data_IF_192864075048
#
_entry.id   IF_192864075048
#
_cell.length_a   1.000
_cell.length_b   1.000
_cell.length_c   1.000
_cell.angle_alpha   90.00
_cell.angle_beta   90.00
_cell.angle_gamma   90.00
#
_symmetry.space_group_name_H-M   'P 1'
#
loop_
_entity.id
_entity.type
_entity.pdbx_description
1 polymer ?
#
# COMPACT_ATOMS: atom_id res chain seq x y z
N UNK A 1 -12.57 0.68 19.42
CA UNK A 1 -12.98 -0.12 17.96
C UNK A 1 -11.50 0.96 17.35
N UNK A 2 -10.41 -0.32 16.75
CA UNK A 2 -9.37 -0.18 16.54
C UNK A 2 -8.93 -0.01 14.64
N UNK A 3 -8.82 0.78 14.27
CA UNK A 3 -8.58 0.76 12.66
C UNK A 3 -8.15 -0.41 12.44
N UNK A 4 -8.58 -1.38 11.57
CA UNK A 4 -7.80 -2.37 11.18
C UNK A 4 -6.99 -2.09 9.73
N UNK A 5 -5.49 -1.71 9.63
CA UNK A 5 -4.47 -1.36 8.36
C UNK A 5 -4.99 -2.05 7.42
N UNK A 6 -6.06 -3.50 7.24
CA UNK A 6 -5.99 -3.57 5.88
C UNK A 6 -4.28 -4.45 5.45
N UNK A 7 -4.73 -5.22 4.68
CA UNK A 7 -2.59 -5.68 4.01
C UNK A 7 -1.71 -4.69 3.92
N UNK A 8 -0.64 -4.39 4.69
CA UNK A 8 0.18 -3.46 4.47
C UNK A 8 1.71 -4.32 4.22
N UNK A 9 2.44 -3.81 3.88
CA UNK A 9 3.97 -4.16 3.41
C UNK A 9 4.80 -3.14 3.89
N UNK A 10 6.04 -3.08 4.40
CA UNK A 10 6.92 -2.25 4.51
C UNK A 10 7.66 -1.52 3.26
N UNK A 11 8.19 -0.40 3.03
CA UNK A 11 8.64 0.11 1.93
C UNK A 11 9.94 0.99 2.89
N UNK A 12 10.73 1.05 1.82
CA UNK A 12 12.18 2.06 2.08
C UNK A 12 11.87 2.69 0.70
N UNK A 13 11.76 4.08 1.36
CA UNK A 13 11.71 5.78 0.03
C UNK A 13 12.64 6.66 0.54
N UNK A 14 13.23 6.94 -0.19
CA UNK A 14 14.74 7.86 -0.23
C UNK A 14 15.39 7.62 1.76
N UNK A 15 15.32 6.28 1.24
CA UNK A 15 16.10 6.21 3.53
C UNK A 15 15.06 6.07 4.58
N UNK A 16 14.01 6.61 3.87
CA UNK A 16 13.16 6.67 5.41
C UNK A 16 12.29 5.19 5.08
N UNK A 17 11.93 4.80 6.12
CA UNK A 17 10.91 3.11 6.19
C UNK A 17 9.46 3.53 6.47
N UNK A 18 8.86 3.29 5.33
CA UNK A 18 7.18 3.61 5.71
C UNK A 18 6.30 2.06 5.87
N UNK A 19 5.00 2.21 6.33
CA UNK A 19 4.74 1.43 6.24
C UNK A 19 3.27 1.72 4.86
N UNK A 20 3.13 0.78 3.99
CA UNK A 20 2.20 1.06 2.84
C UNK A 20 1.12 0.36 3.34
N UNK A 21 0.33 1.16 3.01
CA UNK A 21 -1.40 0.46 2.97
C UNK A 21 -2.00 -0.13 1.93
N UNK A 22 -2.90 -1.11 1.61
CA UNK A 22 -3.43 -1.49 0.53
C UNK A 22 -4.92 -1.74 0.76
N UNK A 23 -5.98 -0.93 0.08
CA UNK A 23 -7.43 -1.47 -0.08
C UNK A 23 -7.70 -2.64 0.06
N UNK A 24 -8.55 -3.34 0.12
CA UNK A 24 -8.73 -4.98 0.34
C UNK A 24 -9.57 -5.40 -0.95
N UNK A 25 -9.36 -4.95 -2.12
CA UNK A 25 -9.79 -6.71 -2.73
C UNK A 25 -9.20 -7.82 -3.30
N UNK A 26 -9.82 -8.61 -3.09
CA UNK A 26 -8.93 -10.33 -2.76
C UNK A 26 -7.93 -10.61 -4.11
N UNK A 27 -9.01 -10.42 -5.20
CA UNK A 27 -8.22 -10.50 -6.41
C UNK A 27 -6.80 -9.88 -7.09
N UNK A 28 -6.62 -8.36 -6.50
CA UNK A 28 -5.66 -7.61 -5.92
C UNK A 28 -4.61 -8.36 -5.34
N UNK A 29 -4.92 -8.58 -4.25
CA UNK A 29 -4.33 -8.95 -2.92
C UNK A 29 -3.34 -10.02 -2.85
N UNK A 30 -3.62 -11.03 -3.85
CA UNK A 30 -3.08 -12.38 -4.47
C UNK A 30 -1.77 -11.57 -5.29
N UNK A 31 -1.49 -10.63 -5.94
CA UNK A 31 -0.23 -10.16 -6.68
C UNK A 31 0.42 -9.35 -5.45
N UNK A 32 -0.35 -8.72 -4.74
CA UNK A 32 0.99 -8.19 -3.54
C UNK A 32 1.06 -9.11 -2.89
N UNK A 33 0.91 -10.16 -2.51
CA UNK A 33 1.49 -11.57 -1.70
C UNK A 33 2.57 -12.02 -2.21
N UNK A 34 2.75 -12.05 -3.54
CA UNK A 34 3.74 -12.33 -4.25
C UNK A 34 4.58 -11.40 -4.15
N UNK A 35 5.13 -10.41 -3.23
CA UNK A 35 6.22 -9.52 -2.91
C UNK A 35 7.30 -9.90 -2.34
N UNK A 36 8.35 -9.68 -2.43
CA UNK A 36 9.86 -10.37 -2.11
C UNK A 36 10.10 -8.92 -1.46
N UNK A 37 11.50 -9.13 -0.08
CA UNK A 37 12.08 -8.46 0.12
C UNK A 37 12.98 -7.98 -0.68
N UNK A 38 13.34 -6.45 -0.98
CA UNK A 38 14.39 -6.09 -1.81
C UNK A 38 13.52 -6.02 -3.55
N UNK A 39 12.58 -6.63 -3.42
CA UNK A 39 11.77 -5.90 -4.81
C UNK A 39 11.43 -4.44 -5.14
N UNK A 40 11.75 -4.19 -5.86
CA UNK A 40 11.95 -2.89 -6.43
C UNK A 40 10.14 -2.49 -7.51
N UNK A 41 9.68 -1.55 -6.52
CA UNK A 41 8.39 -0.81 -6.93
C UNK A 41 7.94 0.56 -7.18
N UNK A 42 7.26 0.97 -8.21
CA UNK A 42 6.90 2.30 -8.10
C UNK A 42 5.13 2.23 -7.67
N UNK A 43 5.43 3.28 -6.57
CA UNK A 43 3.86 3.18 -5.88
C UNK A 43 3.92 5.16 -6.05
N UNK A 44 2.52 4.88 -6.15
CA UNK A 44 1.40 6.05 -6.38
C UNK A 44 0.61 6.05 -5.14
N UNK A 45 0.71 7.35 -4.27
CA UNK A 45 -0.27 7.56 -3.08
C UNK A 45 -0.48 9.30 -3.55
N UNK A 46 -1.82 9.48 -2.72
CA UNK A 46 -2.70 10.22 -2.48
C UNK A 46 -1.74 10.93 -0.72
N UNK A 47 -1.36 9.96 0.13
CA UNK A 47 -1.03 11.40 1.45
C UNK A 47 0.07 9.86 2.17
N UNK A 48 -0.03 10.68 3.21
CA UNK A 48 0.93 10.30 4.32
C UNK A 48 0.03 10.26 5.33
N UNK A 49 -0.15 9.37 6.48
CA UNK A 49 -0.91 9.71 7.56
C UNK A 49 0.07 9.22 8.67
N UNK A 50 -0.50 9.33 9.94
CA UNK A 50 -0.02 9.24 10.60
C UNK A 50 -0.78 8.48 12.23
N UNK A 51 -0.66 7.59 12.76
CA UNK A 51 -1.44 6.80 13.49
C UNK A 51 -1.01 6.55 15.34
N UNK A 52 -0.95 7.16 16.23
CA UNK A 52 -0.21 6.80 17.23
C UNK A 52 0.01 5.38 17.95
N UNK A 53 -0.50 4.37 17.48
CA UNK A 53 -0.11 2.78 17.71
C UNK A 53 0.95 2.31 16.54
N UNK A 54 1.71 3.17 15.82
CA UNK A 54 2.62 2.71 14.83
C UNK A 54 3.57 3.90 14.59
N UNK A 55 4.98 2.97 14.58
CA UNK A 55 6.30 4.03 14.48
C UNK A 55 6.73 4.61 13.42
N UNK A 56 5.78 3.95 12.58
CA UNK A 56 6.04 4.34 10.88
C UNK A 56 5.16 5.10 10.47
N UNK A 57 5.29 6.40 9.69
CA UNK A 57 4.24 7.07 8.80
C UNK A 57 3.24 5.90 7.87
N UNK A 58 2.05 5.88 8.04
CA UNK A 58 1.49 5.07 6.87
C UNK A 58 1.28 5.99 5.30
N UNK A 59 1.81 5.50 4.58
CA UNK A 59 1.29 5.80 2.90
C UNK A 59 0.24 4.87 2.46
N UNK A 60 -0.93 5.69 2.21
CA UNK A 60 -1.94 4.74 1.23
C UNK A 60 -1.48 5.14 -0.67
N UNK A 61 -1.25 3.24 -0.58
CA UNK A 61 -0.92 2.80 -2.00
C UNK A 61 -2.46 3.08 -2.80
N UNK A 62 -1.98 3.66 -4.02
CA UNK A 62 -3.20 3.87 -5.02
C UNK A 62 -2.94 2.48 -6.23
N UNK A 63 -1.27 3.09 -6.84
CA UNK A 63 -1.00 2.22 -7.69
C UNK A 63 0.45 1.85 -6.96
N UNK A 64 0.51 0.21 -7.73
CA UNK A 64 1.89 -0.25 -7.67
C UNK A 64 2.06 -0.44 -8.95
N UNK A 65 3.44 -0.45 -9.21
CA UNK A 65 4.10 -0.99 -10.76
C UNK A 65 5.32 -1.69 -10.23
N UNK A 66 5.62 -2.79 -10.91
CA UNK A 66 6.36 -3.30 -10.23
C UNK A 66 7.10 -3.86 -12.09
N UNK A 67 8.45 -3.85 -12.50
CA UNK A 67 8.87 -4.40 -13.55
C UNK A 67 8.27 -3.67 -14.77
N UNK A 68 7.75 -2.18 -15.15
CA UNK A 68 6.73 -1.47 -15.90
C UNK A 68 5.35 -1.79 -16.03
N UNK A 69 4.72 -2.98 -14.75
CA UNK A 69 3.37 -3.19 -15.22
C UNK A 69 2.68 -3.19 -13.80
N UNK A 70 1.56 -2.70 -13.51
CA UNK A 70 0.82 -2.06 -12.81
C UNK A 70 0.29 -3.46 -12.16
N UNK A 71 0.64 -4.14 -10.95
CA UNK A 71 -0.09 -4.89 -10.06
C UNK A 71 -1.04 -4.54 -9.46
N UNK A 72 -1.27 -3.62 -8.70
CA UNK A 72 -2.35 -2.68 -7.86
C UNK A 72 -2.37 -1.85 -8.32
N UNK A 73 -4.07 -1.13 -8.48
CA UNK A 73 -4.63 0.05 -8.50
C UNK A 73 -6.00 -0.23 -8.06
N UNK A 74 -6.01 0.74 -6.77
CA UNK A 74 -7.27 0.93 -6.49
C UNK A 74 -8.13 1.69 -6.90
N UNK A 75 -9.33 0.52 -6.56
CA UNK A 75 -10.41 0.86 -7.62
C UNK A 75 -11.41 1.60 -6.66
N UNK A 76 -12.00 3.06 -6.99
CA UNK A 76 -12.62 3.70 -6.32
C UNK A 76 -13.94 2.79 -5.85
N UNK A 77 -14.62 2.58 -4.49
CA UNK A 77 -16.09 2.40 -4.59
C UNK A 77 -17.01 2.80 -5.17
N UNK A 78 -17.87 2.30 -6.39
CA UNK A 78 -18.68 2.36 -7.02
C UNK A 78 -20.02 3.59 -6.43
N UNK A 79 -19.81 3.01 -5.13
CA UNK A 79 -20.59 4.18 -4.30
C UNK A 79 -19.88 5.07 -3.26
N UNK A 80 -19.28 6.01 -4.28
CA UNK A 80 -18.90 7.12 -3.67
C UNK A 80 -20.51 8.21 -2.73
N UNK A 81 -20.48 8.03 -1.58
CA UNK A 81 -21.50 9.32 -0.93
C UNK A 81 -22.15 11.07 -1.76
#
# INVERSE_FOLDING_TARGET
>A
AGSRLGFGVMARIDGVDYIVRFDLEESQLKQLQSLKVNDKLVLRSHGVSHAPKYAYPIISGESVERDGKVIYKRIPPKNGC
#
